data_IF_908024145149
#
_entry.id   IF_908024145149
#
_cell.length_a   1.000
_cell.length_b   1.000
_cell.length_c   1.000
_cell.angle_alpha   90.00
_cell.angle_beta   90.00
_cell.angle_gamma   90.00
#
_symmetry.space_group_name_H-M   'P 1'
#
loop_
_entity.id
_entity.type
_entity.pdbx_description
1 polymer ?
#
# COMPACT_ATOMS: atom_id res chain seq x y z
N UNK A 1 34.68 -14.26 20.46
CA UNK A 1 33.73 -14.60 19.63
C UNK A 1 32.43 -13.66 19.63
N UNK A 2 32.46 -12.36 18.40
CA UNK A 2 31.93 -11.54 18.16
C UNK A 2 30.48 -11.83 17.20
N UNK A 3 29.63 -11.62 18.33
CA UNK A 3 28.11 -11.78 17.84
C UNK A 3 28.24 -11.27 16.44
N UNK A 4 27.79 -11.88 15.77
CA UNK A 4 26.75 -11.62 14.73
C UNK A 4 25.25 -11.31 15.21
N UNK A 5 25.67 -9.32 14.82
CA UNK A 5 23.99 -9.15 14.67
C UNK A 5 23.34 -9.45 13.49
N UNK A 6 22.62 -10.24 13.74
CA UNK A 6 21.63 -10.48 13.03
C UNK A 6 21.07 -9.28 12.77
N UNK A 7 21.29 -8.43 11.65
CA UNK A 7 20.67 -6.84 11.24
C UNK A 7 19.52 -7.69 10.59
N UNK A 8 18.10 -7.77 11.17
CA UNK A 8 16.75 -7.56 10.35
C UNK A 8 16.97 -6.68 9.38
N UNK A 9 16.95 -7.08 7.98
CA UNK A 9 17.12 -6.10 7.09
C UNK A 9 15.76 -4.87 6.81
N UNK A 10 15.54 -4.02 8.08
CA UNK A 10 14.24 -3.38 8.39
C UNK A 10 14.70 -2.55 7.68
N UNK A 11 14.33 -1.34 6.81
CA UNK A 11 14.50 -0.23 6.78
C UNK A 11 13.37 0.67 7.13
N UNK A 12 13.66 1.69 8.13
CA UNK A 12 12.67 2.19 8.65
C UNK A 12 12.46 3.66 7.95
N UNK A 13 11.43 4.25 7.23
CA UNK A 13 11.21 5.74 7.28
C UNK A 13 9.82 5.99 7.12
N UNK A 14 10.15 7.42 7.36
CA UNK A 14 8.78 8.36 7.82
C UNK A 14 8.43 9.10 6.60
N UNK A 15 7.04 8.94 6.21
CA UNK A 15 6.28 9.17 5.46
C UNK A 15 5.11 10.31 5.93
N UNK A 16 4.33 11.21 4.99
CA UNK A 16 3.10 12.19 5.24
C UNK A 16 2.15 11.71 3.93
N UNK A 17 0.96 11.10 4.93
CA UNK A 17 -0.04 10.95 4.15
C UNK A 17 -1.45 11.49 4.65
N UNK A 18 -1.76 12.12 4.02
CA UNK A 18 -2.84 13.40 4.20
C UNK A 18 -2.69 14.04 5.29
N UNK A 19 -1.59 14.88 5.54
CA UNK A 19 -0.69 15.98 6.29
C UNK A 19 -0.71 15.26 7.75
N UNK A 20 -1.21 13.82 7.69
CA UNK A 20 0.13 12.95 9.10
C UNK A 20 0.93 12.40 8.39
N UNK A 21 1.77 12.38 9.82
CA UNK A 21 3.56 12.18 9.80
C UNK A 21 3.51 10.49 10.22
N UNK A 22 3.66 9.32 9.64
CA UNK A 22 3.68 7.87 9.52
C UNK A 22 5.69 7.36 9.65
N UNK A 23 5.85 6.41 10.57
CA UNK A 23 6.79 5.82 10.54
C UNK A 23 6.30 4.40 10.52
N UNK A 24 7.11 4.16 9.07
CA UNK A 24 7.36 2.47 8.84
C UNK A 24 8.14 1.85 8.82
N UNK A 25 7.97 0.89 9.27
CA UNK A 25 9.18 -0.16 9.21
C UNK A 25 9.07 -1.44 8.45
N UNK A 26 10.06 -1.49 7.41
CA UNK A 26 9.36 -2.49 6.70
C UNK A 26 10.91 -3.41 5.77
N UNK A 27 10.86 -4.47 5.05
CA UNK A 27 11.54 -5.25 4.54
C UNK A 27 12.01 -4.39 3.34
N UNK A 28 11.04 -3.43 2.39
CA UNK A 28 11.02 -2.74 0.94
C UNK A 28 11.85 -1.94 0.62
N UNK A 29 12.52 -1.32 0.12
CA UNK A 29 12.91 -0.25 -0.37
C UNK A 29 12.61 0.86 0.01
N UNK A 30 13.23 2.15 0.48
CA UNK A 30 12.58 3.17 1.13
C UNK A 30 11.94 4.20 -0.11
N UNK A 31 12.26 3.98 -1.81
CA UNK A 31 11.36 4.38 -2.54
C UNK A 31 9.73 3.44 -2.62
N UNK A 32 9.95 2.67 -2.75
CA UNK A 32 9.19 1.68 -2.44
C UNK A 32 7.96 2.09 -1.24
N UNK A 33 8.35 2.11 -0.38
CA UNK A 33 7.58 2.75 0.79
C UNK A 33 6.78 4.16 0.57
N UNK A 34 7.88 5.44 -0.23
CA UNK A 34 7.68 6.45 -0.50
C UNK A 34 6.68 6.36 -1.43
N UNK A 35 6.36 5.71 -2.61
CA UNK A 35 5.66 5.61 -3.69
C UNK A 35 4.32 4.91 -3.33
N UNK A 36 4.19 3.79 -2.23
CA UNK A 36 3.08 3.58 -1.61
C UNK A 36 2.17 4.42 -0.84
N UNK A 37 3.09 5.63 0.03
CA UNK A 37 2.37 6.44 0.57
C UNK A 37 1.62 7.98 0.20
N UNK A 38 2.70 7.88 -1.21
CA UNK A 38 2.16 9.08 -2.01
C UNK A 38 0.78 8.48 -2.94
N UNK A 39 0.71 7.30 -3.30
CA UNK A 39 -0.61 6.40 -3.95
C UNK A 39 -1.58 6.56 -3.06
N UNK A 40 -1.30 6.13 -1.50
CA UNK A 40 -2.69 6.34 -0.68
C UNK A 40 -3.11 7.82 -0.18
N UNK A 41 -2.17 8.66 -0.65
CA UNK A 41 -2.63 10.37 -0.05
C UNK A 41 -3.35 11.08 -1.42
N UNK A 42 -2.46 10.29 -2.40
CA UNK A 42 -3.95 11.16 -3.73
C UNK A 42 -5.07 10.20 -3.84
N UNK A 43 -4.99 8.73 -3.62
CA UNK A 43 -6.41 8.18 -3.55
C UNK A 43 -7.21 8.47 -2.07
N UNK A 44 -6.86 9.11 -0.69
CA UNK A 44 -7.43 9.96 0.49
C UNK A 44 -7.93 11.34 -0.45
N UNK A 45 -7.26 12.06 -0.86
CA UNK A 45 -7.08 13.59 -1.78
C UNK A 45 -8.94 13.13 -2.55
N UNK A 46 -8.62 12.01 -3.42
CA UNK A 46 -9.32 11.99 -4.83
C UNK A 46 -11.27 11.62 -4.05
N UNK A 47 -11.10 10.58 -3.09
CA UNK A 47 -12.32 10.45 -2.26
C UNK A 47 -12.88 11.60 -1.35
N UNK A 48 -12.22 12.70 -1.00
CA UNK A 48 -12.48 13.48 -0.02
C UNK A 48 -13.07 14.19 -0.99
N UNK A 49 -12.34 14.84 -2.43
CA UNK A 49 -12.96 15.96 -3.37
C UNK A 49 -14.28 15.45 -4.11
N UNK A 50 -14.42 14.03 -4.37
CA UNK A 50 -15.78 13.61 -4.06
C UNK A 50 -17.07 13.57 -3.00
N UNK A 51 -16.43 13.43 -1.51
CA UNK A 51 -16.89 13.51 -0.76
C UNK A 51 -16.81 14.42 0.95
N UNK A 52 -16.54 15.58 0.84
CA UNK A 52 -15.93 16.49 1.63
C UNK A 52 -16.29 16.45 3.02
N UNK A 53 -17.62 15.64 3.04
CA UNK A 53 -18.12 15.71 4.56
C UNK A 53 -17.59 14.31 5.28
N UNK A 54 -16.74 13.58 5.11
CA UNK A 54 -15.96 12.54 5.26
C UNK A 54 -14.94 12.80 6.72
N UNK A 55 -14.96 12.19 7.84
CA UNK A 55 -14.37 12.06 8.79
C UNK A 55 -13.09 11.71 8.16
N UNK A 56 -11.71 12.18 8.62
CA UNK A 56 -10.70 11.74 8.34
C UNK A 56 -10.45 10.07 8.88
N UNK A 57 -11.22 9.85 9.71
CA UNK A 57 -10.86 7.76 10.06
C UNK A 57 -11.77 6.93 9.04
N UNK A 58 -12.81 7.58 8.74
CA UNK A 58 -13.81 7.28 7.86
C UNK A 58 -13.40 7.07 6.44
N UNK A 59 -13.20 8.29 5.85
CA UNK A 59 -11.89 8.53 4.55
C UNK A 59 -10.74 7.68 4.79
N UNK A 60 -9.92 6.93 5.42
CA UNK A 60 -8.73 5.90 5.79
C UNK A 60 -9.56 4.54 5.40
N UNK A 61 -10.67 4.57 6.45
CA UNK A 61 -11.08 2.99 5.96
C UNK A 61 -11.48 2.85 4.69
N UNK A 62 -12.10 3.64 4.13
CA UNK A 62 -13.05 3.31 2.95
C UNK A 62 -11.87 3.10 1.63
N UNK A 63 -10.77 4.30 2.01
CA UNK A 63 -9.27 4.56 1.14
C UNK A 63 -8.51 2.79 0.89
N UNK A 64 -8.97 2.39 2.41
CA UNK A 64 -8.45 0.73 2.47
C UNK A 64 -9.26 0.18 1.64
N UNK A 65 -10.64 0.03 1.80
CA UNK A 65 -11.64 -1.11 1.65
C UNK A 65 -11.18 -0.78 -0.31
N UNK A 66 -11.18 0.45 -0.81
CA UNK A 66 -11.37 0.77 -2.16
C UNK A 66 -9.45 -0.01 -2.61
N UNK A 67 -9.02 -0.12 -2.32
CA UNK A 67 -7.54 -0.34 -2.75
C UNK A 67 -7.61 -1.84 -2.32
N UNK A 68 -8.00 -2.35 -1.39
CA UNK A 68 -8.50 -3.82 -1.14
C UNK A 68 -9.33 -4.83 -2.03
N UNK A 69 -9.61 -4.06 -2.26
CA UNK A 69 -11.38 -4.22 -3.55
C UNK A 69 -10.58 -4.10 -4.97
N UNK A 70 -9.90 -3.38 -5.66
CA UNK A 70 -9.06 -3.44 -6.54
C UNK A 70 -7.65 -4.64 -6.31
N UNK A 71 -7.02 -4.62 -5.30
CA UNK A 71 -6.26 -5.24 -5.44
C UNK A 71 -6.97 -7.11 -5.34
N UNK A 72 -8.18 -7.57 -5.30
CA UNK A 72 -8.56 -8.66 -5.36
C UNK A 72 -8.83 -8.61 -7.15
N UNK A 73 -9.51 -7.78 -8.03
CA UNK A 73 -9.63 -7.83 -8.56
C UNK A 73 -8.78 -8.07 -9.47
N UNK A 74 -7.10 -7.64 -9.20
CA UNK A 74 -6.27 -7.53 -10.30
C UNK A 74 -5.89 -9.16 -9.92
N UNK A 75 -5.89 -9.56 -8.83
CA UNK A 75 -5.91 -10.53 -8.67
C UNK A 75 -6.53 -12.00 -9.24
N UNK A 76 -7.36 -11.19 -9.05
CA UNK A 76 -8.43 -12.82 -9.93
C UNK A 76 -8.18 -12.74 -11.38
N UNK A 77 -7.90 -11.77 -12.25
CA UNK A 77 -7.47 -11.34 -13.58
C UNK A 77 -6.26 -12.36 -13.51
N UNK A 78 -5.14 -11.77 -13.05
CA UNK A 78 -3.78 -12.59 -12.86
C UNK A 78 -4.14 -14.19 -12.77
N UNK A 79 -4.88 -14.75 -11.57
CA UNK A 79 -5.23 -15.79 -11.44
C UNK A 79 -5.52 -16.55 -12.82
N UNK A 80 -6.99 -15.91 -13.16
CA UNK A 80 -7.09 -16.61 -14.65
C UNK A 80 -6.50 -16.36 -15.61
N UNK A 81 -5.73 -15.26 -15.89
CA UNK A 81 -4.70 -15.51 -17.09
C UNK A 81 -3.24 -16.92 -16.83
N UNK A 82 -3.03 -16.51 -15.91
CA UNK A 82 -2.57 -17.32 -15.39
C UNK A 82 -3.16 -19.40 -15.66
N UNK A 83 -4.09 -19.40 -14.65
CA UNK A 83 -4.84 -20.37 -16.08
C UNK A 83 -4.99 -21.05 -17.38
N UNK A 84 -5.47 -19.57 -18.23
CA UNK A 84 -5.45 -19.87 -19.59
C UNK A 84 -4.00 -20.36 -20.11
N UNK A 85 -2.39 -19.06 -19.93
CA UNK A 85 -1.23 -19.51 -19.87
C UNK A 85 -1.45 -21.24 -19.71
N UNK A 86 -1.09 -21.57 -18.71
CA UNK A 86 -0.84 -23.41 -18.48
C UNK A 86 -1.89 -23.94 -19.12
N UNK A 87 -3.18 -23.65 -19.98
CA UNK A 87 -4.35 -24.39 -20.92
C UNK A 87 -3.39 -24.67 -22.28
N UNK A 88 -2.44 -23.57 -22.28
CA UNK A 88 -1.90 -23.32 -23.68
C UNK A 88 -0.50 -24.23 -24.21
N UNK A 89 -0.03 -24.85 -23.08
CA UNK A 89 1.00 -25.40 -22.85
C UNK A 89 0.79 -27.54 -22.74
#
# INVERSE_FOLDING_TARGET
MGAYVLSDNKTRTTVDIYGQQYSIVGTESISHIRLVASIVDEKMREINGKNPNLDINKLAVLTAVNVVHEYIQLKDAYDTLERELKKRD
#
